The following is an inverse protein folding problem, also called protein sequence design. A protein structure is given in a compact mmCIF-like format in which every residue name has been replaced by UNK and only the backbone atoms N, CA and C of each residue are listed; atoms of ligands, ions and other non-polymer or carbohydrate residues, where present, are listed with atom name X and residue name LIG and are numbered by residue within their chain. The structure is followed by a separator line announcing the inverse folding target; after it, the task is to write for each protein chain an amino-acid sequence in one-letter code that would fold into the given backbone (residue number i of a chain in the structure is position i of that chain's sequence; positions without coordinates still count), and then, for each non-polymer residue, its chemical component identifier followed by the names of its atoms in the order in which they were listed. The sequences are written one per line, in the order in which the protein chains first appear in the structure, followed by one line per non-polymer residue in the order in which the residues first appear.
data_IF_221657019603
#
_entry.id   IF_221657019603
#
_cell.length_a   1.000
_cell.length_b   1.000
_cell.length_c   1.000
_cell.angle_alpha   90.00
_cell.angle_beta   90.00
_cell.angle_gamma   90.00
#
_symmetry.space_group_name_H-M   'P 1'
#
loop_
_entity.id
_entity.type
_entity.pdbx_description
1 polymer ?
#
# COMPACT_ATOMS: atom_id res chain seq x y z
N UNK A 1 31.41 11.33 -8.18
CA UNK A 1 32.39 11.46 -9.47
C UNK A 1 31.08 12.55 -10.51
N UNK A 2 32.44 13.22 -11.52
CA UNK A 2 31.32 14.48 -12.42
C UNK A 2 31.61 13.92 -13.16
N UNK A 3 29.95 14.35 -14.00
CA UNK A 3 30.24 13.50 -15.48
C UNK A 3 31.27 14.08 -16.68
N UNK A 4 32.11 13.72 -17.64
CA UNK A 4 32.66 13.93 -18.22
C UNK A 4 32.06 13.53 -19.83
N UNK A 5 31.93 14.33 -20.78
CA UNK A 5 31.29 14.52 -21.86
C UNK A 5 32.07 13.54 -23.01
N UNK A 6 33.27 13.35 -22.82
CA UNK A 6 34.36 12.61 -23.89
C UNK A 6 34.42 11.34 -23.47
N UNK A 7 34.18 10.60 -22.31
CA UNK A 7 34.51 9.66 -21.75
C UNK A 7 32.82 8.84 -21.37
N UNK A 8 31.68 9.53 -20.56
CA UNK A 8 30.60 9.77 -20.42
C UNK A 8 29.20 9.08 -21.61
N UNK A 9 29.79 10.04 -22.31
CA UNK A 9 28.48 10.50 -23.81
C UNK A 9 27.86 9.06 -24.15
N UNK A 10 28.64 7.92 -24.23
CA UNK A 10 27.93 7.14 -25.21
C UNK A 10 27.31 5.60 -23.80
N UNK A 11 27.19 6.18 -22.29
CA UNK A 11 26.43 5.65 -22.00
C UNK A 11 25.00 5.86 -22.09
N UNK A 12 24.47 4.59 -21.34
CA UNK A 12 22.70 4.63 -21.31
C UNK A 12 22.34 5.58 -20.57
N UNK A 13 21.60 6.79 -20.95
CA UNK A 13 21.16 7.76 -20.09
C UNK A 13 21.87 8.86 -19.73
N UNK A 14 22.98 8.99 -20.92
CA UNK A 14 24.14 10.08 -20.76
C UNK A 14 23.48 11.48 -20.63
N UNK A 15 22.57 12.06 -21.34
CA UNK A 15 21.64 12.91 -21.15
C UNK A 15 20.91 12.96 -19.34
N UNK A 16 20.75 11.97 -18.35
CA UNK A 16 20.34 12.87 -17.37
C UNK A 16 21.24 12.81 -16.40
N UNK A 17 22.75 12.12 -16.59
CA UNK A 17 23.67 12.07 -16.32
C UNK A 17 24.39 13.44 -16.00
N UNK A 18 24.49 13.74 -17.66
CA UNK A 18 24.83 15.37 -17.74
C UNK A 18 24.35 16.03 -16.74
N UNK A 19 23.01 16.23 -17.00
CA UNK A 19 21.66 16.99 -15.98
C UNK A 19 22.01 17.33 -14.79
N UNK A 20 22.58 15.95 -14.20
CA UNK A 20 22.52 15.74 -12.89
C UNK A 20 23.87 15.98 -12.40
N UNK A 21 25.09 15.93 -13.15
CA UNK A 21 26.69 16.46 -13.26
C UNK A 21 26.92 15.14 -12.40
N UNK A 22 26.60 14.00 -12.32
CA UNK A 22 26.97 12.99 -11.59
C UNK A 22 27.46 11.91 -13.07
N UNK A 23 28.97 11.00 -13.42
CA UNK A 23 29.42 10.08 -13.78
C UNK A 23 28.23 8.83 -14.67
N UNK A 24 27.67 8.51 -14.17
CA UNK A 24 26.37 7.36 -14.13
C UNK A 24 24.53 8.57 -13.75
N UNK A 25 23.77 7.83 -14.21
CA UNK A 25 22.71 8.53 -14.37
C UNK A 25 22.29 8.08 -12.12
N UNK A 26 21.51 8.84 -12.01
CA UNK A 26 20.61 8.88 -10.33
C UNK A 26 19.51 8.38 -10.65
N UNK A 27 18.86 6.74 -10.93
CA UNK A 27 17.57 6.71 -10.87
C UNK A 27 17.42 5.63 -10.24
N UNK A 28 15.89 5.27 -9.68
CA UNK A 28 15.10 4.19 -9.10
C UNK A 28 16.12 3.15 -9.18
N UNK A 29 15.25 1.76 -8.81
CA UNK A 29 16.00 0.27 -8.70
C UNK A 29 14.93 0.05 -9.76
N UNK A 30 15.58 -0.32 -11.03
CA UNK A 30 14.81 -0.58 -12.30
C UNK A 30 15.34 -1.67 -12.74
N UNK A 31 16.53 -1.97 -13.21
CA UNK A 31 17.27 -2.70 -13.69
C UNK A 31 16.90 -4.28 -13.16
N UNK A 32 16.82 -5.35 -13.79
CA UNK A 32 17.25 -6.83 -13.35
C UNK A 32 18.17 -7.05 -12.38
N UNK A 33 19.47 -6.55 -12.97
CA UNK A 33 21.11 -6.34 -12.42
C UNK A 33 20.68 -5.73 -10.90
N UNK A 34 20.53 -4.38 -10.68
CA UNK A 34 20.04 -3.49 -9.59
C UNK A 34 19.28 -4.66 -8.46
N UNK A 35 18.10 -5.20 -8.98
CA UNK A 35 17.37 -6.09 -8.21
C UNK A 35 18.00 -7.21 -7.75
N UNK A 36 19.20 -8.14 -8.69
CA UNK A 36 19.51 -9.32 -7.75
C UNK A 36 20.67 -8.38 -7.42
N UNK A 37 21.28 -7.28 -7.08
CA UNK A 37 22.65 -6.62 -6.04
C UNK A 37 21.38 -6.61 -5.06
N UNK A 38 20.45 -5.85 -4.98
CA UNK A 38 19.42 -5.41 -3.61
C UNK A 38 19.51 -6.52 -2.78
N UNK A 39 18.69 -7.89 -3.95
CA UNK A 39 18.87 -9.12 -3.29
C UNK A 39 20.10 -9.54 -2.19
N UNK A 40 21.51 -9.64 -3.06
CA UNK A 40 22.88 -9.72 -2.61
C UNK A 40 23.12 -8.85 -1.31
N UNK A 41 22.87 -7.34 -1.37
CA UNK A 41 22.96 -6.93 -0.30
C UNK A 41 22.00 -7.03 1.07
N UNK A 42 20.32 -7.42 1.13
CA UNK A 42 19.71 -8.07 1.86
C UNK A 42 20.40 -9.09 2.69
N UNK A 43 21.11 -10.17 2.19
CA UNK A 43 21.40 -11.23 2.62
C UNK A 43 22.95 -11.17 3.16
N UNK A 44 23.57 -10.30 2.70
CA UNK A 44 25.16 -10.38 2.80
C UNK A 44 25.51 -9.17 3.84
N UNK A 45 24.58 -7.94 3.66
CA UNK A 45 25.35 -6.85 3.59
C UNK A 45 23.83 -6.50 5.52
N UNK A 46 24.81 -6.14 6.43
CA UNK A 46 23.57 -6.31 7.91
C UNK A 46 23.21 -4.20 7.61
N UNK A 47 23.89 -3.48 6.84
CA UNK A 47 23.44 -2.29 6.46
C UNK A 47 22.17 -1.94 5.91
N UNK A 48 21.55 -3.38 5.42
CA UNK A 48 20.16 -3.13 4.61
C UNK A 48 19.68 -4.22 5.09
N UNK A 49 19.74 -5.07 6.12
CA UNK A 49 18.96 -6.03 7.32
C UNK A 49 19.94 -5.69 8.92
N UNK A 50 19.75 -4.87 9.40
CA UNK A 50 20.06 -5.34 10.72
C UNK A 50 18.90 -5.92 11.49
N UNK A 51 20.32 -6.36 12.56
CA UNK A 51 19.56 -7.28 13.72
C UNK A 51 18.87 -6.83 14.56
N UNK A 52 18.58 -5.19 14.81
CA UNK A 52 17.43 -4.90 15.04
C UNK A 52 17.48 -3.02 15.03
N UNK A 53 16.05 -2.78 14.30
CA UNK A 53 15.84 -1.53 13.97
C UNK A 53 15.61 -0.90 12.73
N UNK A 54 16.20 -0.03 12.31
CA UNK A 54 16.01 0.35 10.32
C UNK A 54 17.43 0.29 9.87
N UNK A 55 16.99 -0.35 8.55
CA UNK A 55 18.64 -0.29 8.22
C UNK A 55 19.24 1.42 7.98
N UNK A 56 20.79 1.13 7.65
CA UNK A 56 21.42 2.32 7.92
C UNK A 56 21.66 2.79 6.48
N UNK A 57 20.24 3.89 5.36
CA UNK A 57 20.19 3.72 4.09
C UNK A 57 21.75 5.01 3.45
N UNK A 58 21.97 5.77 4.72
CA UNK A 58 22.79 6.77 4.31
C UNK A 58 24.15 6.03 4.30
N UNK A 59 24.35 4.84 4.86
CA UNK A 59 25.45 3.70 5.01
C UNK A 59 25.36 3.24 3.80
N UNK A 60 24.50 2.53 3.56
CA UNK A 60 23.74 1.50 2.17
C UNK A 60 24.12 2.37 0.95
N UNK A 61 23.45 3.02 1.20
CA UNK A 61 24.09 4.36 -0.21
C UNK A 61 25.25 4.58 -0.86
N UNK A 62 26.08 4.84 0.28
CA UNK A 62 28.02 4.67 -0.37
C UNK A 62 27.94 3.43 -0.36
N UNK A 63 27.78 2.46 0.03
CA UNK A 63 28.19 1.08 -0.58
C UNK A 63 27.77 0.62 -2.01
N UNK A 64 26.41 1.07 -1.96
CA UNK A 64 25.73 0.77 -3.22
C UNK A 64 26.33 1.49 -4.44
N UNK A 65 26.42 2.74 -3.94
CA UNK A 65 27.56 3.68 -4.97
C UNK A 65 28.94 3.32 -5.97
N UNK A 66 29.58 2.88 -4.80
CA UNK A 66 30.60 1.89 -5.02
C UNK A 66 30.50 0.89 -5.59
N UNK A 67 29.47 0.39 -5.67
CA UNK A 67 29.43 -0.77 -6.47
C UNK A 67 29.28 -0.64 -7.98
N UNK A 68 28.26 0.62 -7.94
CA UNK A 68 27.76 1.08 -9.33
C UNK A 68 29.00 1.77 -10.15
N UNK A 69 29.63 2.15 -9.82
CA UNK A 69 31.43 2.77 -9.98
C UNK A 69 31.74 1.60 -11.05
N UNK A 70 31.71 0.26 -10.38
CA UNK A 70 32.54 -1.08 -11.24
C UNK A 70 31.58 -1.50 -12.17
N UNK A 71 29.99 -1.63 -11.82
CA UNK A 71 29.32 -2.46 -12.68
C UNK A 71 28.25 -1.54 -13.55
N UNK A 72 28.05 -2.00 -15.02
CA UNK A 72 27.99 -1.38 -15.50
C UNK A 72 26.38 -1.12 -15.96
N UNK A 73 25.60 -1.99 -15.45
CA UNK A 73 23.91 -1.82 -15.60
C UNK A 73 23.45 -1.59 -14.18
N UNK A 74 24.63 -0.85 -13.31
CA UNK A 74 24.23 -0.40 -12.18
C UNK A 74 24.15 0.62 -11.87
N UNK A 75 23.35 1.59 -11.33
CA UNK A 75 23.13 2.99 -11.96
C UNK A 75 23.08 3.75 -10.62
N UNK A 76 23.61 5.13 -9.99
CA UNK A 76 23.11 5.45 -8.75
C UNK A 76 22.39 5.80 -8.13
N UNK A 77 22.07 5.69 -7.05
CA UNK A 77 20.96 5.41 -6.44
C UNK A 77 20.83 6.68 -4.89
N UNK A 78 19.51 7.33 -4.69
CA UNK A 78 19.72 7.79 -3.32
C UNK A 78 18.86 7.25 -1.84
N UNK A 79 18.57 7.85 -0.99
CA UNK A 79 18.35 6.86 0.34
C UNK A 79 16.91 6.45 -0.12
N UNK A 80 16.22 8.00 -0.49
CA UNK A 80 14.83 7.53 -0.75
C UNK A 80 14.56 6.55 -1.93
N UNK A 81 15.32 6.30 -2.98
CA UNK A 81 15.17 5.11 -4.18
C UNK A 81 14.99 3.89 -3.27
N UNK A 82 16.24 3.59 -2.46
CA UNK A 82 16.36 2.12 -1.66
C UNK A 82 15.23 1.71 -0.62
N UNK A 83 14.80 3.23 0.09
CA UNK A 83 13.88 3.13 0.88
C UNK A 83 12.85 2.73 0.35
N UNK A 84 12.54 3.52 -0.57
CA UNK A 84 10.93 3.22 -1.34
C UNK A 84 10.93 1.85 -2.08
N UNK A 85 11.92 1.04 -2.73
CA UNK A 85 12.69 -0.02 -3.13
C UNK A 85 12.42 -0.82 -2.02
N UNK A 86 12.91 -1.07 -1.05
CA UNK A 86 12.84 -1.59 0.37
C UNK A 86 11.25 -1.95 0.72
N UNK A 87 10.52 -1.16 0.83
CA UNK A 87 9.39 -0.79 1.38
C UNK A 87 8.47 -2.02 0.49
N UNK A 88 8.38 -2.00 -1.05
CA UNK A 88 7.80 -2.47 -1.71
C UNK A 88 8.25 -3.99 -1.51
N UNK A 89 9.74 -4.42 -1.77
CA UNK A 89 9.66 -5.51 -1.31
C UNK A 89 9.79 -6.48 0.03
N UNK A 90 9.61 -5.73 0.92
CA UNK A 90 9.16 -5.99 1.86
C UNK A 90 7.98 -6.68 2.45
N UNK A 91 6.55 -5.83 1.60
CA UNK A 91 5.14 -6.14 1.00
C UNK A 91 5.23 -6.88 0.18
N UNK A 92 5.88 -6.96 -0.66
CA UNK A 92 6.01 -8.13 -1.95
C UNK A 92 6.33 -9.46 -1.48
N UNK A 93 7.15 -9.58 -0.31
CA UNK A 93 7.97 -10.68 0.83
C UNK A 93 6.40 -11.24 1.70
N UNK A 94 6.01 -10.43 2.54
CA UNK A 94 4.88 -10.63 3.24
C UNK A 94 4.17 -11.20 2.23
N UNK A 95 3.63 -10.54 1.68
CA UNK A 95 2.15 -11.29 0.65
C UNK A 95 3.05 -12.81 0.03
N UNK A 96 4.13 -13.18 -0.50
CA UNK A 96 4.63 -14.24 -1.14
C UNK A 96 4.32 -15.27 0.58
N UNK A 97 5.12 -15.15 1.97
CA UNK A 97 5.36 -15.53 2.75
C UNK A 97 3.65 -15.77 3.15
N UNK A 98 2.50 -15.10 3.25
CA UNK A 98 1.37 -15.48 3.41
C UNK A 98 0.55 -16.21 2.59
N UNK A 99 0.98 -16.38 1.51
CA UNK A 99 0.89 -17.16 0.63
C UNK A 99 1.09 -18.41 0.69
N UNK A 100 2.24 -18.45 1.00
CA UNK A 100 2.77 -20.06 1.11
C UNK A 100 2.31 -20.48 2.52
N UNK A 101 1.93 -19.89 3.43
CA UNK A 101 1.40 -20.88 4.99
C UNK A 101 -0.18 -20.88 4.62
N UNK A 102 -0.58 -19.91 3.77
CA UNK A 102 -2.05 -20.24 3.68
C UNK A 102 -2.30 -21.48 2.19
N UNK A 103 -1.36 -21.68 1.65
CA UNK A 103 -0.94 -22.50 0.19
C UNK A 103 -2.06 -23.93 0.41
N UNK A 104 -2.04 -24.35 1.62
CA UNK A 104 -2.96 -25.97 1.81
C UNK A 104 -4.26 -25.44 1.95
N UNK A 105 -4.51 -24.71 2.36
CA UNK A 105 -6.02 -24.46 2.71
C UNK A 105 -6.75 -23.76 1.17
N UNK A 106 -5.78 -23.13 0.53
CA UNK A 106 -6.26 -22.06 -0.39
C UNK A 106 -6.37 -23.18 -1.63
N UNK A 107 -5.03 -23.98 -1.87
CA UNK A 107 -4.97 -24.68 -3.25
C UNK A 107 -6.24 -25.59 -3.33
N UNK A 108 -6.96 -26.28 -3.11
CA UNK A 108 -7.96 -27.23 -2.89
C UNK A 108 -9.61 -25.91 -3.12
N UNK A 109 -9.12 -24.83 -2.53
CA UNK A 109 -10.86 -24.43 -2.97
C UNK A 109 -10.42 -23.13 -3.70
N UNK A 110 -9.37 -22.87 -4.54
CA UNK A 110 -9.08 -22.53 -5.73
C UNK A 110 -9.51 -23.47 -6.63
N UNK A 111 -9.18 -24.83 -6.51
CA UNK A 111 -9.22 -25.80 -7.45
C UNK A 111 -10.60 -26.03 -7.68
N UNK A 112 -11.18 -26.12 -6.73
CA UNK A 112 -12.94 -26.03 -6.50
C UNK A 112 -13.95 -25.28 -7.18
N UNK A 113 -13.54 -23.54 -6.99
CA UNK A 113 -14.34 -22.86 -7.48
C UNK A 113 -13.78 -22.22 -8.69
N UNK A 114 -12.26 -22.93 -9.58
CA UNK A 114 -12.15 -22.99 -11.15
C UNK A 114 -12.08 -23.92 -11.82
N UNK A 115 -13.18 -24.85 -10.81
CA UNK A 115 -13.49 -25.99 -11.61
C UNK A 115 -14.42 -25.36 -12.97
N UNK A 116 -13.69 -25.97 -14.20
CA UNK A 116 -14.93 -25.68 -15.08
C UNK A 116 -16.41 -26.62 -14.96
N UNK A 117 -16.35 -27.61 -14.18
CA UNK A 117 -17.53 -28.42 -14.41
C UNK A 117 -18.38 -27.62 -13.24
N UNK A 118 -17.93 -26.35 -12.46
CA UNK A 118 -18.87 -25.55 -11.75
C UNK A 118 -20.27 -24.89 -12.33
N UNK A 119 -19.95 -24.62 -13.62
CA UNK A 119 -21.45 -24.00 -14.16
C UNK A 119 -22.84 -25.01 -14.35
N UNK A 120 -22.40 -26.23 -14.35
CA UNK A 120 -23.20 -27.51 -14.66
C UNK A 120 -23.79 -28.32 -13.21
N UNK A 121 -23.13 -27.87 -12.25
CA UNK A 121 -23.83 -27.60 -10.94
C UNK A 121 -24.13 -26.18 -10.25
N UNK A 122 -24.51 -25.03 -10.94
CA UNK A 122 -25.24 -24.48 -10.30
C UNK A 122 -26.73 -23.79 -10.29
N UNK A 123 -26.91 -23.77 -9.29
CA UNK A 123 -28.92 -23.64 -8.99
C UNK A 123 -29.23 -22.85 -10.40
N UNK A 124 -30.13 -23.27 -10.40
CA UNK A 124 -31.09 -22.56 -11.58
C UNK A 124 -31.19 -21.28 -11.32
N UNK A 125 -31.03 -20.05 -12.11
CA UNK A 125 -31.15 -18.70 -11.90
C UNK A 125 -32.88 -18.54 -12.26
N UNK A 126 -33.48 -17.57 -11.52
CA UNK A 126 -34.67 -17.46 -11.89
C UNK A 126 -34.69 -16.52 -13.24
N UNK A 127 -34.97 -17.14 -14.43
CA UNK A 127 -35.21 -15.63 -15.25
C UNK A 127 -36.54 -14.54 -15.20
N UNK A 128 -35.58 -13.93 -15.12
CA UNK A 128 -36.80 -12.51 -15.08
C UNK A 128 -36.95 -12.20 -16.33
N UNK A 129 -38.08 -12.40 -17.40
CA UNK A 129 -38.23 -11.93 -17.87
C UNK A 129 -37.70 -10.51 -17.81
N UNK A 130 -37.46 -9.81 -19.59
CA UNK A 130 -37.13 -8.20 -19.05
C UNK A 130 -38.62 -7.49 -19.65
N UNK A 131 -39.68 -7.57 -18.72
CA UNK A 131 -40.45 -6.77 -18.87
C UNK A 131 -40.31 -5.35 -19.77
N UNK A 132 -40.57 -5.38 -20.83
CA UNK A 132 -40.34 -3.89 -21.59
C UNK A 132 -40.94 -3.00 -20.42
N UNK A 133 -40.42 -1.91 -20.16
CA UNK A 133 -40.91 -0.71 -19.62
C UNK A 133 -41.90 0.03 -20.44
N UNK A 134 -43.08 -0.44 -20.47
CA UNK A 134 -44.60 0.44 -21.15
C UNK A 134 -44.53 1.29 -20.00
N UNK A 135 -43.95 2.26 -20.16
CA UNK A 135 -44.47 3.73 -19.96
C UNK A 135 -45.60 3.96 -20.51
N UNK A 136 -46.65 3.90 -19.43
CA UNK A 136 -48.29 3.72 -20.34
C UNK A 136 -48.63 5.14 -19.74
N UNK A 137 -48.00 6.19 -19.41
CA UNK A 137 -48.02 7.88 -18.70
C UNK A 137 -47.10 8.30 -19.01
N UNK A 138 -47.03 9.68 -19.92
CA UNK A 138 -45.97 10.70 -19.35
C UNK A 138 -46.59 12.07 -18.53
N UNK A 139 -45.65 12.72 -17.73
CA UNK A 139 -45.73 13.73 -17.10
C UNK A 139 -47.36 13.71 -16.61
N UNK A 140 -47.47 13.68 -15.17
CA UNK A 140 -48.65 14.14 -14.66
C UNK A 140 -48.85 15.67 -14.84
N UNK A 141 -49.87 15.92 -15.20
CA UNK A 141 -50.67 17.47 -15.34
C UNK A 141 -50.38 18.03 -14.12
N UNK A 142 -49.54 19.11 -14.27
CA UNK A 142 -49.57 19.85 -13.04
C UNK A 142 -50.95 20.25 -12.05
N UNK A 143 -51.69 19.31 -11.31
CA UNK A 143 -51.95 20.04 -9.78
C UNK A 143 -52.36 19.28 -9.50
N UNK A 144 -51.45 18.55 -7.82
CA UNK A 144 -52.01 17.98 -7.05
C UNK A 144 -51.69 18.90 -5.53
N UNK A 145 -52.14 19.75 -5.13
CA UNK A 145 -51.58 20.56 -3.90
C UNK A 145 -50.70 18.80 -3.01
N UNK A 146 -50.26 19.82 -2.68
CA UNK A 146 -48.66 19.07 -1.55
C UNK A 146 -49.66 19.08 -0.19
N UNK A 147 -50.05 18.46 0.80
CA UNK A 147 -50.97 18.52 2.00
C UNK A 147 -49.32 18.51 2.56
N UNK A 148 -49.18 19.93 3.15
CA UNK A 148 -47.81 19.99 3.96
C UNK A 148 -47.96 19.04 5.17
N UNK A 149 -46.93 18.27 5.51
CA UNK A 149 -46.80 17.78 6.74
C UNK A 149 -46.90 18.46 8.01
N UNK A 150 -47.72 17.45 8.88
CA UNK A 150 -48.25 18.33 10.54
C UNK A 150 -46.41 18.84 10.92
N UNK A 151 -46.17 20.03 11.30
CA UNK A 151 -45.17 20.45 12.23
C UNK A 151 -44.75 20.67 13.52
N UNK A 152 -44.79 18.64 13.52
CA UNK A 152 -45.19 18.62 14.90
C UNK A 152 -43.20 17.37 15.16
N UNK A 153 -42.67 17.43 14.68
CA UNK A 153 -41.74 16.87 14.42
C UNK A 153 -40.21 17.22 14.95
N UNK A 154 -40.05 18.78 15.33
CA UNK A 154 -39.10 19.39 15.63
C UNK A 154 -39.08 19.38 17.29
N UNK A 155 -40.20 18.93 17.94
CA UNK A 155 -40.37 18.71 19.23
C UNK A 155 -39.69 17.47 19.92
N UNK A 156 -39.47 15.80 19.04
CA UNK A 156 -39.62 15.35 19.82
C UNK A 156 -37.99 14.79 19.60
N UNK A 157 -37.46 15.42 18.36
CA UNK A 157 -35.37 15.21 18.28
C UNK A 157 -35.07 16.16 19.54
N UNK A 158 -35.33 17.23 20.23
CA UNK A 158 -34.86 17.71 21.46
C UNK A 158 -35.09 17.08 22.76
N UNK A 159 -35.75 15.79 22.86
CA UNK A 159 -36.15 15.28 23.80
C UNK A 159 -34.58 13.43 24.19
N UNK A 160 -34.23 13.53 23.07
CA UNK A 160 -33.11 12.48 22.97
C UNK A 160 -31.53 13.53 22.82
N UNK A 161 -31.18 13.79 23.85
CA UNK A 161 -30.01 14.14 23.97
C UNK A 161 -29.23 12.53 24.72
N UNK A 162 -27.87 12.35 23.92
CA UNK A 162 -27.42 11.50 24.54
C UNK A 162 -26.55 12.17 26.01
N UNK A 163 -26.85 11.81 27.27
CA UNK A 163 -26.64 11.69 28.46
C UNK A 163 -25.24 10.61 28.20
N UNK A 164 -24.24 11.17 27.82
CA UNK A 164 -22.47 10.51 27.37
C UNK A 164 -21.30 11.16 26.70
N UNK A 165 -21.00 12.14 27.81
CA UNK A 165 -20.05 13.30 27.30
C UNK A 165 -19.25 13.69 28.37
N UNK A 166 -19.84 13.26 29.67
CA UNK A 166 -19.19 14.04 30.90
C UNK A 166 -18.06 12.77 31.57
N UNK A 167 -18.42 11.54 31.35
CA UNK A 167 -17.75 10.46 32.00
C UNK A 167 -16.81 9.89 31.54
N UNK A 168 -16.18 9.84 30.20
CA UNK A 168 -14.88 9.35 29.78
C UNK A 168 -13.85 10.53 29.49
N UNK A 169 -13.89 11.80 30.41
CA UNK A 169 -12.52 12.88 30.57
C UNK A 169 -12.26 12.41 32.15
N UNK A 170 -12.58 11.20 33.11
CA UNK A 170 -12.24 10.80 34.19
C UNK A 170 -11.35 9.63 34.01
N UNK A 171 -11.24 8.87 33.14
CA UNK A 171 -10.33 7.68 33.39
C UNK A 171 -9.40 7.39 31.97
N UNK A 172 -8.89 8.61 31.76
CA UNK A 172 -7.42 8.87 31.14
C UNK A 172 -6.60 9.56 31.82
N UNK A 173 -6.76 10.35 33.06
CA UNK A 173 -6.19 10.56 34.06
C UNK A 173 -5.73 9.74 35.43
N UNK A 174 -6.21 8.49 34.91
CA UNK A 174 -6.04 7.81 36.24
C UNK A 174 -5.47 6.54 35.92
N UNK A 175 -5.03 6.45 34.89
CA UNK A 175 -3.86 5.36 34.39
C UNK A 175 -2.45 5.05 34.57
N UNK A 176 -1.73 7.18 34.27
CA UNK A 176 -0.96 7.31 34.79
C UNK A 176 -0.50 7.44 36.11
N UNK A 177 -0.64 6.76 37.03
CA UNK A 177 -0.46 7.13 38.81
C UNK A 177 -0.77 5.25 39.06
N UNK A 178 -0.48 4.51 38.43
CA UNK A 178 -0.20 3.44 39.10
C UNK A 178 0.87 2.29 38.61
N UNK A 179 1.72 2.53 37.78
CA UNK A 179 2.76 1.72 37.35
C UNK A 179 4.16 2.51 37.05
N UNK A 180 4.03 3.33 38.75
CA UNK A 180 5.52 3.84 39.20
C UNK A 180 5.82 3.85 40.67
N UNK A 181 5.05 2.78 41.23
CA UNK A 181 5.61 1.91 42.46
C UNK A 181 5.33 0.66 42.74
N UNK A 182 6.04 -0.13 41.51
CA UNK A 182 6.79 -1.78 41.91
C UNK A 182 7.94 -2.13 41.39
N UNK A 183 9.00 -1.88 42.09
CA UNK A 183 10.06 -1.86 41.38
C UNK A 183 11.58 -1.30 42.09
N UNK A 184 11.70 -1.29 43.44
CA UNK A 184 12.97 -1.39 44.23
C UNK A 184 12.43 -2.36 45.77
N UNK A 185 13.18 -3.56 45.81
CA UNK A 185 13.42 -3.84 46.57
C UNK A 185 14.89 -5.28 46.23
#
# INVERSE_FOLDING_TARGET
MKYIPSLDSGQKYSYLASRQGTRKPILPVHTPEERTLFHFFLHHEPLFTPCAGEPNWRAAVKVWNSKADREEFVYYKLVEHLKVYYTKWKGLSQIHDALSISADTRKPLVSIIHDPRRSINAPPVPSIPMRELVVTEGILPAESSIPLPPQNRLQELAKQQPKNSLENRERVANVDIVVALDGRR
#
